data_IF_315580275237
#
_entry.id   IF_315580275237
#
_cell.length_a   1.000
_cell.length_b   1.000
_cell.length_c   1.000
_cell.angle_alpha   90.00
_cell.angle_beta   90.00
_cell.angle_gamma   90.00
#
_symmetry.space_group_name_H-M   'P 1'
#
loop_
_entity.id
_entity.type
_entity.pdbx_description
1 polymer ?
#
# COMPACT_ATOMS: atom_id res chain seq x y z
N UNK A 1 -19.01 -8.66 -0.19
CA UNK A 1 -18.41 -9.72 0.86
C UNK A 1 -19.69 -10.57 0.97
N UNK A 2 -18.69 -11.73 1.75
CA UNK A 2 -20.17 -12.71 2.38
C UNK A 2 -20.65 -12.16 3.71
N UNK A 3 -21.86 -12.65 3.95
CA UNK A 3 -22.73 -12.32 4.93
C UNK A 3 -22.51 -12.77 6.11
N UNK A 4 -21.95 -14.32 6.28
CA UNK A 4 -21.47 -15.10 7.50
C UNK A 4 -19.98 -16.00 7.08
N UNK A 5 -19.55 -16.95 7.54
CA UNK A 5 -18.51 -17.54 7.22
C UNK A 5 -19.11 -18.70 6.13
N UNK A 6 -17.90 -18.94 5.46
CA UNK A 6 -18.09 -20.74 4.26
C UNK A 6 -17.79 -21.63 5.05
N UNK A 7 -18.44 -23.02 4.97
CA UNK A 7 -17.48 -23.95 5.28
C UNK A 7 -18.87 -24.89 5.49
N UNK A 8 -18.84 -26.42 5.77
CA UNK A 8 -19.67 -26.96 6.39
C UNK A 8 -20.57 -27.01 7.33
N UNK A 9 -22.07 -26.36 6.99
CA UNK A 9 -23.36 -26.48 7.28
C UNK A 9 -23.82 -27.30 8.54
N UNK A 10 -23.76 -28.46 8.38
CA UNK A 10 -24.04 -29.97 8.56
C UNK A 10 -23.07 -30.87 9.38
N UNK A 11 -23.72 -31.29 10.29
CA UNK A 11 -22.90 -32.41 11.44
C UNK A 11 -22.06 -33.36 10.07
N UNK A 12 -20.49 -33.06 10.42
CA UNK A 12 -19.56 -34.65 10.01
C UNK A 12 -19.47 -34.82 8.52
N UNK A 13 -19.26 -33.49 7.67
CA UNK A 13 -19.31 -33.73 6.47
C UNK A 13 -17.65 -34.11 6.24
N UNK A 14 -17.61 -35.21 5.81
CA UNK A 14 -16.52 -36.20 5.45
C UNK A 14 -15.91 -35.73 4.03
N UNK A 15 -14.69 -35.14 3.74
CA UNK A 15 -13.61 -35.42 2.16
C UNK A 15 -14.01 -34.42 1.45
N UNK A 16 -15.14 -32.81 2.22
CA UNK A 16 -15.28 -31.91 1.17
C UNK A 16 -13.75 -31.56 0.77
N UNK A 17 -13.76 -30.87 -0.33
CA UNK A 17 -12.81 -29.90 -1.12
C UNK A 17 -13.48 -28.52 -1.49
N UNK A 18 -12.18 -28.00 -0.72
CA UNK A 18 -12.17 -25.95 -1.15
C UNK A 18 -11.34 -26.20 -2.20
N UNK A 19 -11.03 -25.87 -3.94
CA UNK A 19 -10.23 -25.66 -4.22
C UNK A 19 -10.49 -23.98 -5.06
N UNK A 20 -9.29 -23.77 -5.18
CA UNK A 20 -9.08 -21.74 -5.74
C UNK A 20 -10.47 -20.78 -4.96
N UNK A 21 -11.08 -21.61 -3.81
CA UNK A 21 -12.15 -20.56 -3.15
C UNK A 21 -11.72 -19.59 -2.55
N UNK A 22 -12.23 -17.92 -3.07
CA UNK A 22 -12.35 -16.59 -2.52
C UNK A 22 -13.34 -16.02 -1.78
N UNK A 23 -13.78 -16.02 -0.58
CA UNK A 23 -14.41 -15.77 0.27
C UNK A 23 -13.74 -13.88 0.45
N UNK A 24 -14.51 -12.98 0.01
CA UNK A 24 -15.00 -11.72 0.31
C UNK A 24 -15.31 -11.14 1.77
N UNK A 25 -14.05 -11.02 2.71
CA UNK A 25 -14.24 -10.41 3.98
C UNK A 25 -14.98 -11.40 5.05
N UNK A 26 -14.96 -12.50 5.18
CA UNK A 26 -15.48 -13.26 5.61
C UNK A 26 -14.44 -14.58 6.02
N UNK A 27 -14.59 -15.70 6.59
CA UNK A 27 -13.97 -17.03 6.96
C UNK A 27 -14.35 -18.26 6.02
N UNK A 28 -13.39 -18.92 6.09
CA UNK A 28 -13.13 -20.40 5.34
C UNK A 28 -13.07 -21.03 6.46
N UNK A 29 -13.88 -22.12 7.30
CA UNK A 29 -14.41 -22.82 8.79
C UNK A 29 -14.36 -24.48 8.08
N UNK A 30 -13.70 -25.10 8.77
CA UNK A 30 -13.38 -26.73 9.21
C UNK A 30 -13.14 -26.96 10.48
N UNK A 31 -14.36 -26.85 11.51
CA UNK A 31 -14.09 -26.59 12.83
C UNK A 31 -15.34 -27.45 13.99
N UNK A 32 -15.27 -27.35 14.99
CA UNK A 32 -17.05 -27.65 15.80
C UNK A 32 -17.51 -26.39 16.19
N UNK A 33 -18.36 -26.33 15.33
CA UNK A 33 -19.39 -25.31 15.28
C UNK A 33 -20.46 -25.35 16.92
N UNK A 34 -19.82 -26.31 17.41
CA UNK A 34 -20.44 -26.34 19.01
C UNK A 34 -22.36 -26.41 19.01
N UNK A 35 -22.83 -25.78 19.52
CA UNK A 35 -24.26 -25.05 20.24
C UNK A 35 -24.84 -24.16 18.24
N UNK A 36 -24.21 -23.75 17.93
CA UNK A 36 -24.46 -23.05 16.68
C UNK A 36 -25.12 -24.21 15.48
N UNK A 37 -26.32 -23.47 14.83
CA UNK A 37 -26.91 -24.21 13.64
C UNK A 37 -28.04 -25.32 14.63
N UNK A 38 -28.44 -25.46 15.81
CA UNK A 38 -28.89 -26.05 16.69
C UNK A 38 -27.85 -27.25 17.80
N UNK A 39 -26.80 -27.23 17.14
CA UNK A 39 -25.55 -28.13 18.02
C UNK A 39 -24.97 -29.44 17.42
N UNK A 40 -24.44 -28.41 15.76
CA UNK A 40 -23.91 -29.38 14.55
C UNK A 40 -22.61 -30.19 15.28
N UNK A 41 -22.31 -29.49 16.65
CA UNK A 41 -21.14 -29.88 16.65
C UNK A 41 -19.84 -30.15 15.75
N UNK A 42 -18.97 -31.11 15.54
CA UNK A 42 -18.06 -31.33 14.14
C UNK A 42 -18.70 -31.02 13.11
N UNK A 43 -18.37 -30.44 12.16
CA UNK A 43 -19.10 -29.73 10.75
C UNK A 43 -17.87 -30.53 9.71
N UNK A 44 -16.82 -30.75 9.87
CA UNK A 44 -15.94 -31.47 9.02
C UNK A 44 -15.26 -32.20 9.56
N UNK A 45 -14.54 -33.34 8.14
CA UNK A 45 -14.01 -34.19 8.83
C UNK A 45 -13.13 -34.45 7.57
N UNK A 46 -11.36 -35.16 7.88
CA UNK A 46 -11.43 -35.26 6.35
C UNK A 46 -10.94 -34.22 5.17
N UNK A 47 -11.68 -33.27 5.31
CA UNK A 47 -11.68 -32.29 4.51
C UNK A 47 -10.27 -31.64 4.08
N UNK A 48 -10.53 -31.10 2.96
CA UNK A 48 -9.32 -30.35 2.84
C UNK A 48 -9.62 -28.69 1.97
N UNK A 49 -8.60 -27.87 2.09
CA UNK A 49 -8.76 -26.61 1.79
C UNK A 49 -7.54 -26.35 0.89
N UNK A 50 -7.38 -25.60 -0.55
CA UNK A 50 -6.63 -25.77 -1.64
C UNK A 50 -6.46 -24.72 -1.96
N UNK A 51 -5.51 -23.89 -1.90
CA UNK A 51 -5.05 -22.78 -2.99
C UNK A 51 -6.69 -21.83 -3.05
N UNK A 52 -6.91 -21.42 -1.55
CA UNK A 52 -7.51 -21.02 -1.04
C UNK A 52 -7.73 -19.41 -0.38
N UNK A 53 -8.35 -18.65 -0.55
CA UNK A 53 -8.42 -17.25 0.51
C UNK A 53 -9.47 -16.49 0.69
N UNK A 54 -9.66 -16.20 2.41
CA UNK A 54 -10.59 -16.19 3.09
C UNK A 54 -9.81 -15.12 4.12
N UNK A 55 -10.85 -13.98 4.86
CA UNK A 55 -10.37 -13.42 6.15
C UNK A 55 -9.83 -14.12 7.27
N UNK A 56 -10.37 -14.73 7.34
CA UNK A 56 -9.79 -16.58 8.44
C UNK A 56 -10.18 -17.48 7.87
N UNK A 57 -8.84 -18.35 8.20
CA UNK A 57 -8.58 -19.48 7.50
C UNK A 57 -8.72 -20.69 8.65
N UNK A 58 -9.92 -20.99 8.90
CA UNK A 58 -10.40 -22.06 10.50
C UNK A 58 -10.29 -23.48 9.75
N UNK A 59 -9.09 -23.76 10.32
CA UNK A 59 -8.62 -25.50 9.95
C UNK A 59 -8.73 -26.71 11.76
N UNK A 60 -9.65 -26.74 11.76
CA UNK A 60 -9.73 -27.97 12.99
C UNK A 60 -9.48 -29.17 12.83
N UNK A 61 -9.22 -30.00 13.71
CA UNK A 61 -9.43 -31.75 13.49
C UNK A 61 -10.44 -32.38 14.22
N UNK A 62 -11.67 -32.78 13.66
CA UNK A 62 -11.92 -33.63 14.70
C UNK A 62 -11.18 -34.86 15.25
N UNK A 63 -11.51 -35.27 16.66
CA UNK A 63 -10.98 -36.59 17.02
C UNK A 63 -11.26 -37.99 16.09
N UNK A 64 -10.23 -38.29 15.53
CA UNK A 64 -9.66 -39.54 14.87
C UNK A 64 -9.99 -39.17 12.75
N UNK A 65 -9.73 -37.93 12.97
CA UNK A 65 -9.96 -37.45 11.11
C UNK A 65 -8.85 -36.17 11.04
N UNK A 66 -8.53 -35.60 9.84
CA UNK A 66 -7.42 -34.86 9.85
C UNK A 66 -7.88 -33.76 8.74
N UNK A 67 -8.44 -32.69 9.06
CA UNK A 67 -8.65 -31.70 8.13
C UNK A 67 -7.41 -30.84 7.47
N UNK A 68 -7.47 -30.50 6.49
CA UNK A 68 -5.77 -29.85 5.78
C UNK A 68 -6.18 -28.36 5.23
N UNK A 69 -5.42 -27.33 5.16
CA UNK A 69 -5.18 -26.62 4.34
C UNK A 69 -3.92 -26.21 3.74
N UNK A 70 -3.91 -26.07 2.55
CA UNK A 70 -2.56 -26.11 1.44
C UNK A 70 -2.76 -24.68 0.73
N UNK A 71 -1.61 -24.13 0.93
CA UNK A 71 -1.60 -22.92 0.19
C UNK A 71 -2.04 -22.01 0.46
N UNK A 72 -3.10 -21.67 1.53
CA UNK A 72 -3.90 -20.82 2.09
C UNK A 72 -3.60 -19.30 2.57
N UNK A 73 -4.08 -18.58 1.97
CA UNK A 73 -4.36 -17.08 2.23
C UNK A 73 -5.43 -16.45 3.68
N UNK A 74 -4.92 -16.23 4.39
CA UNK A 74 -5.80 -15.69 5.40
C UNK A 74 -5.44 -15.93 7.03
N UNK A 75 -5.86 -15.06 7.44
CA UNK A 75 -5.43 -15.61 9.18
C UNK A 75 -5.96 -16.74 9.57
N UNK A 76 -4.41 -17.93 9.88
CA UNK A 76 -4.69 -19.37 10.12
C UNK A 76 -5.08 -19.33 12.10
N UNK A 77 -6.29 -20.61 12.04
CA UNK A 77 -6.53 -20.56 13.04
C UNK A 77 -6.76 -22.14 13.40
N UNK A 78 -6.65 -22.97 13.81
CA UNK A 78 -6.35 -24.20 13.96
C UNK A 78 -5.46 -25.28 14.50
N UNK A 79 -5.95 -26.29 14.85
CA UNK A 79 -4.67 -27.96 15.03
C UNK A 79 -4.72 -29.12 13.64
N UNK A 80 -5.08 -28.65 12.20
CA UNK A 80 -5.84 -29.27 11.23
C UNK A 80 -4.12 -28.80 10.65
N UNK A 81 -4.03 -29.83 9.96
CA UNK A 81 -2.40 -29.73 9.04
C UNK A 81 -2.17 -28.65 8.15
N UNK A 82 -1.73 -27.00 8.82
CA UNK A 82 -1.28 -25.89 7.85
C UNK A 82 -0.04 -26.24 7.15
N UNK A 83 -0.10 -26.04 5.82
CA UNK A 83 1.16 -26.36 4.82
C UNK A 83 1.21 -25.00 3.95
N UNK A 84 2.38 -24.86 3.70
CA UNK A 84 2.28 -23.54 2.46
C UNK A 84 1.58 -22.57 2.82
N UNK A 85 1.10 -22.10 3.97
CA UNK A 85 0.36 -20.52 4.13
C UNK A 85 0.99 -19.50 3.46
N UNK A 86 0.18 -18.75 2.93
CA UNK A 86 0.79 -17.35 2.46
C UNK A 86 1.53 -17.49 1.43
N UNK A 87 1.69 -18.69 0.19
CA UNK A 87 2.29 -19.56 -0.90
C UNK A 87 1.27 -19.85 -1.46
N UNK A 88 2.16 -19.81 -2.94
CA UNK A 88 1.39 -20.51 -4.05
C UNK A 88 2.08 -21.75 -4.78
N UNK A 89 1.01 -22.64 -4.30
CA UNK A 89 1.69 -24.23 -4.65
C UNK A 89 1.01 -24.93 -6.20
N UNK A 90 1.61 -25.99 -6.25
CA UNK A 90 1.18 -26.75 -7.16
C UNK A 90 1.11 -28.04 -7.16
N UNK A 91 -0.09 -28.68 -7.82
CA UNK A 91 -0.78 -28.51 -8.89
C UNK A 91 -1.56 -27.10 -8.42
N UNK A 92 -1.93 -25.94 -8.96
CA UNK A 92 -3.25 -24.81 -8.90
C UNK A 92 -3.92 -25.10 -8.56
N UNK A 93 -5.07 -26.72 -9.12
CA UNK A 93 -6.23 -26.45 -8.45
C UNK A 93 -6.16 -28.52 -8.32
N UNK A 94 -6.43 -29.05 -7.71
CA UNK A 94 -6.55 -30.34 -7.64
C UNK A 94 -7.46 -31.31 -8.39
N UNK A 95 -8.69 -30.49 -8.08
CA UNK A 95 -9.62 -31.14 -9.21
C UNK A 95 -9.36 -31.02 -10.73
N UNK A 96 -8.65 -29.48 -11.42
CA UNK A 96 -7.96 -29.53 -12.72
C UNK A 96 -7.12 -30.54 -12.93
N UNK A 97 -5.98 -30.92 -11.83
CA UNK A 97 -5.11 -31.80 -11.97
C UNK A 97 -5.54 -33.18 -12.32
N UNK A 98 -6.62 -33.60 -11.35
CA UNK A 98 -7.33 -34.89 -11.80
C UNK A 98 -8.12 -34.96 -12.91
N UNK A 99 -8.85 -34.19 -13.14
CA UNK A 99 -9.86 -34.12 -14.25
C UNK A 99 -8.75 -34.16 -15.77
N UNK A 100 -7.78 -33.15 -15.91
CA UNK A 100 -7.01 -33.75 -16.91
C UNK A 100 -5.91 -34.90 -16.72
N UNK A 101 -5.53 -35.51 -15.31
CA UNK A 101 -5.70 -37.28 -15.54
C UNK A 101 -6.39 -38.41 -15.53
N UNK A 102 -7.42 -37.97 -15.81
CA UNK A 102 -8.81 -38.74 -16.14
C UNK A 102 -8.89 -38.21 -17.69
N UNK A 103 -8.64 -37.32 -18.14
CA UNK A 103 -8.90 -37.00 -19.61
C UNK A 103 -7.47 -37.33 -20.53
N UNK A 104 -6.95 -37.94 -19.98
CA UNK A 104 -5.62 -38.78 -20.39
C UNK A 104 -4.63 -37.70 -21.00
N UNK A 105 -4.53 -36.38 -20.50
CA UNK A 105 -3.49 -35.44 -21.25
C UNK A 105 -3.87 -34.54 -21.85
N UNK A 106 -5.58 -34.46 -22.10
CA UNK A 106 -6.21 -33.85 -23.44
C UNK A 106 -6.43 -32.23 -22.73
N UNK A 107 -6.00 -31.19 -22.63
CA UNK A 107 -5.89 -29.76 -22.15
C UNK A 107 -7.69 -29.63 -22.37
N UNK A 108 -8.07 -30.00 -21.95
CA UNK A 108 -9.80 -29.34 -21.33
C UNK A 108 -9.99 -28.17 -20.55
N UNK A 109 -8.82 -27.84 -19.76
CA UNK A 109 -9.15 -26.54 -19.16
C UNK A 109 -9.58 -25.40 -19.82
N UNK A 110 -9.57 -25.31 -20.67
CA UNK A 110 -10.46 -24.16 -21.59
C UNK A 110 -11.96 -24.18 -21.12
N UNK A 111 -12.57 -25.60 -20.74
CA UNK A 111 -13.83 -25.85 -20.04
C UNK A 111 -14.38 -25.10 -18.68
N UNK A 112 -12.85 -24.73 -18.35
CA UNK A 112 -13.09 -24.57 -16.35
C UNK A 112 -13.31 -23.00 -16.78
N UNK A 113 -13.13 -22.25 -17.65
CA UNK A 113 -13.63 -21.23 -17.88
C UNK A 113 -12.23 -20.41 -16.89
N UNK A 114 -12.71 -18.72 -16.59
CA UNK A 114 -11.34 -17.99 -15.74
C UNK A 114 -10.85 -18.61 -14.59
N UNK A 115 -11.70 -19.80 -13.75
CA UNK A 115 -11.46 -20.69 -12.80
C UNK A 115 -9.87 -21.41 -13.05
N UNK A 116 -10.09 -22.14 -14.74
CA UNK A 116 -8.69 -22.38 -14.91
C UNK A 116 -7.60 -22.23 -15.91
N UNK A 117 -7.71 -20.72 -15.97
CA UNK A 117 -6.56 -19.82 -16.71
C UNK A 117 -5.70 -19.58 -15.84
N UNK A 118 -4.61 -19.45 -16.30
CA UNK A 118 -2.71 -19.52 -16.20
C UNK A 118 -3.13 -17.76 -15.85
N UNK A 119 -3.23 -17.28 -14.60
CA UNK A 119 -2.64 -15.85 -13.87
C UNK A 119 -1.36 -15.44 -14.97
N UNK A 120 -1.13 -14.72 -15.71
CA UNK A 120 -0.12 -14.14 -16.30
C UNK A 120 0.53 -12.98 -14.98
N UNK A 121 1.52 -13.30 -14.14
CA UNK A 121 1.85 -12.48 -13.66
C UNK A 121 3.66 -13.08 -13.16
N UNK A 122 4.39 -12.05 -13.87
CA UNK A 122 5.83 -12.07 -13.24
C UNK A 122 6.21 -11.67 -11.94
N UNK A 123 7.18 -12.44 -11.20
CA UNK A 123 7.74 -11.59 -10.51
C UNK A 123 9.08 -10.79 -10.29
N UNK A 124 9.66 -10.61 -11.78
CA UNK A 124 10.45 -9.85 -12.21
C UNK A 124 10.22 -9.53 -13.58
N UNK A 125 9.11 -8.61 -13.73
CA UNK A 125 8.50 -8.69 -15.49
C UNK A 125 9.44 -7.97 -16.55
N UNK A 126 9.60 -8.28 -17.67
CA UNK A 126 10.16 -7.21 -18.20
C UNK A 126 10.06 -6.23 -18.84
N UNK A 127 10.32 -4.99 -19.46
CA UNK A 127 9.68 -4.22 -19.57
C UNK A 127 8.05 -3.51 -20.56
N UNK A 128 7.81 -4.96 -21.39
CA UNK A 128 7.01 -5.20 -22.40
C UNK A 128 5.61 -5.87 -21.57
N UNK A 129 6.40 -6.29 -20.54
CA UNK A 129 5.05 -7.27 -19.58
C UNK A 129 4.62 -6.31 -18.86
N UNK A 130 5.37 -5.57 -18.12
CA UNK A 130 5.43 -4.25 -17.54
C UNK A 130 3.94 -3.34 -18.32
N UNK A 131 4.50 -3.13 -18.97
CA UNK A 131 3.80 -2.33 -20.13
C UNK A 131 2.45 -3.06 -20.14
N UNK A 132 2.35 -4.33 -20.75
CA UNK A 132 1.15 -5.15 -20.67
C UNK A 132 0.11 -5.06 -19.39
N UNK A 133 1.23 -5.04 -18.43
CA UNK A 133 0.21 -5.52 -16.89
C UNK A 133 -0.68 -3.77 -16.83
N UNK A 134 0.41 -2.99 -16.91
CA UNK A 134 -0.28 -1.62 -17.21
C UNK A 134 -1.41 -0.97 -17.80
N UNK A 135 -1.41 -1.39 -19.13
CA UNK A 135 -2.35 -1.73 -20.14
C UNK A 135 -3.61 -2.08 -19.38
N UNK A 136 -3.75 -3.21 -18.64
CA UNK A 136 -4.29 -4.41 -18.07
C UNK A 136 -5.09 -3.66 -16.88
N UNK A 137 -4.12 -2.86 -15.87
CA UNK A 137 -4.72 -2.28 -15.13
C UNK A 137 -5.68 -1.17 -14.97
N UNK A 138 -5.58 -0.89 -16.20
CA UNK A 138 -7.00 0.35 -16.63
C UNK A 138 -8.06 -0.31 -16.34
N UNK A 139 -8.57 -1.43 -16.39
CA UNK A 139 -9.51 -2.50 -16.80
C UNK A 139 -9.91 -2.72 -14.98
N UNK A 140 -11.74 -3.22 -14.25
CA UNK A 140 -11.56 -3.94 -13.54
C UNK A 140 -11.18 -5.09 -13.68
N UNK A 141 -10.41 -5.85 -12.58
CA UNK A 141 -10.61 -7.37 -13.17
C UNK A 141 -12.16 -8.09 -12.65
N UNK A 142 -12.28 -8.98 -13.61
CA UNK A 142 -13.48 -9.65 -14.24
C UNK A 142 -14.10 -10.25 -12.75
N UNK A 143 -14.82 -10.48 -12.74
CA UNK A 143 -15.96 -10.97 -11.37
C UNK A 143 -16.94 -11.87 -11.61
N UNK A 144 -16.91 -12.82 -11.14
CA UNK A 144 -18.19 -13.56 -10.88
C UNK A 144 -19.42 -13.14 -11.81
N UNK A 145 -19.70 -12.58 -11.57
CA UNK A 145 -21.17 -11.48 -12.18
C UNK A 145 -20.85 -11.40 -13.41
N UNK A 146 -19.85 -10.89 -13.98
CA UNK A 146 -19.67 -10.90 -15.34
C UNK A 146 -19.48 -12.18 -16.28
N UNK A 147 -18.82 -13.12 -15.36
CA UNK A 147 -18.26 -14.52 -15.97
C UNK A 147 -20.04 -15.08 -16.49
N UNK A 148 -21.02 -15.01 -15.23
CA UNK A 148 -22.46 -15.00 -15.82
C UNK A 148 -22.78 -14.44 -16.52
N UNK A 149 -22.92 -12.76 -16.88
CA UNK A 149 -23.39 -12.29 -17.79
C UNK A 149 -22.66 -12.15 -19.34
N UNK A 150 -21.30 -12.92 -18.99
CA UNK A 150 -21.21 -13.51 -20.70
C UNK A 150 -21.22 -14.47 -20.94
N UNK A 151 -22.26 -15.50 -19.80
CA UNK A 151 -22.32 -16.75 -20.58
C UNK A 151 -23.23 -16.86 -21.98
N UNK A 152 -24.31 -15.92 -22.70
CA UNK A 152 -24.48 -15.89 -23.75
C UNK A 152 -24.19 -15.42 -24.96
N UNK A 153 -22.73 -14.45 -24.72
CA UNK A 153 -21.87 -13.94 -25.34
C UNK A 153 -20.29 -14.76 -25.61
N UNK A 154 -20.34 -16.05 -25.16
CA UNK A 154 -19.39 -16.41 -25.53
C UNK A 154 -19.04 -17.00 -27.04
N UNK A 155 -18.32 -15.98 -27.54
CA UNK A 155 -18.08 -16.01 -29.47
C UNK A 155 -16.89 -16.75 -29.90
N UNK A 156 -16.96 -17.17 -31.07
CA UNK A 156 -15.75 -17.68 -32.07
C UNK A 156 -15.05 -16.01 -32.02
N UNK A 157 -13.82 -16.45 -32.52
CA UNK A 157 -13.14 -15.53 -32.00
C UNK A 157 -13.02 -14.02 -32.85
N UNK A 158 -12.51 -13.02 -31.95
CA UNK A 158 -13.26 -11.59 -32.78
C UNK A 158 -11.87 -10.40 -31.96
N UNK A 159 -11.95 -9.21 -32.47
CA UNK A 159 -11.43 -7.88 -32.53
C UNK A 159 -11.64 -7.05 -31.63
N UNK A 160 -10.60 -5.39 -32.29
CA UNK A 160 -10.87 -4.43 -31.13
C UNK A 160 -11.14 -3.57 -32.16
N UNK A 161 -11.28 -1.75 -31.85
CA UNK A 161 -10.29 -1.28 -30.86
C UNK A 161 -11.11 0.37 -30.38
N UNK A 162 -10.91 0.72 -29.18
CA UNK A 162 -11.73 2.05 -28.57
C UNK A 162 -11.35 3.10 -27.33
N UNK A 163 -11.26 3.96 -27.72
CA UNK A 163 -11.06 5.29 -26.72
C UNK A 163 -12.29 6.05 -25.68
N UNK A 164 -12.16 6.81 -25.46
CA UNK A 164 -11.88 8.25 -25.09
C UNK A 164 -12.28 8.95 -23.68
N UNK A 165 -11.41 10.35 -23.90
CA UNK A 165 -11.26 11.93 -23.19
C UNK A 165 -12.93 12.33 -22.65
N UNK A 166 -13.06 13.28 -21.68
CA UNK A 166 -12.42 13.73 -20.22
C UNK A 166 -12.73 15.00 -19.64
N UNK A 167 -12.37 16.01 -18.16
CA UNK A 167 -12.20 17.12 -17.99
C UNK A 167 -13.09 17.72 -17.12
N UNK A 168 -13.31 18.88 -16.75
CA UNK A 168 -12.35 19.04 -15.50
C UNK A 168 -12.60 19.67 -13.95
N UNK A 169 -12.11 19.60 -12.93
CA UNK A 169 -12.21 20.16 -11.59
C UNK A 169 -11.85 21.42 -10.91
N UNK A 170 -11.58 22.11 -10.05
CA UNK A 170 -10.89 22.62 -9.21
C UNK A 170 -10.96 23.02 -7.20
N UNK A 171 -10.50 23.75 -6.73
CA UNK A 171 -8.91 23.62 -6.14
C UNK A 171 -8.41 23.99 -4.19
N UNK A 172 -8.73 25.16 -3.94
CA UNK A 172 -7.92 25.58 -2.96
C UNK A 172 -8.07 26.42 -1.77
N UNK A 173 -7.18 26.84 -0.67
CA UNK A 173 -6.91 27.74 0.34
C UNK A 173 -7.79 27.50 1.75
N UNK A 174 -7.62 27.38 2.80
CA UNK A 174 -6.79 28.98 3.34
C UNK A 174 -7.08 28.88 5.37
N UNK A 175 -7.01 29.03 6.10
CA UNK A 175 -5.22 30.17 7.15
C UNK A 175 -5.59 30.09 8.05
N UNK A 176 -5.51 30.82 9.25
CA UNK A 176 -3.89 31.59 9.39
C UNK A 176 -2.73 31.04 10.31
N UNK A 177 -2.08 31.96 10.86
CA UNK A 177 -0.61 31.47 11.42
C UNK A 177 -0.12 32.44 13.01
N UNK A 178 1.29 31.59 13.18
CA UNK A 178 1.68 32.02 14.74
C UNK A 178 3.28 32.69 14.76
N UNK A 179 4.02 32.17 15.58
CA UNK A 179 5.79 32.65 15.80
C UNK A 179 6.73 31.25 15.31
N UNK A 180 8.10 31.79 15.57
CA UNK A 180 9.18 31.38 14.71
C UNK A 180 10.32 30.45 15.29
N UNK A 181 11.21 29.81 14.23
CA UNK A 181 12.43 29.26 14.53
C UNK A 181 14.09 29.69 14.08
N UNK A 182 14.73 28.35 13.70
CA UNK A 182 16.40 28.82 13.11
C UNK A 182 16.49 28.31 12.20
N UNK A 183 17.52 28.18 11.56
CA UNK A 183 17.34 27.39 9.50
C UNK A 183 18.60 27.28 9.11
N UNK A 184 18.83 26.73 8.15
CA UNK A 184 19.80 25.76 7.29
C UNK A 184 20.20 26.79 5.91
N UNK A 185 21.24 26.48 5.33
CA UNK A 185 21.72 27.68 4.09
C UNK A 185 21.82 26.44 2.85
N UNK A 186 22.44 26.89 2.09
CA UNK A 186 22.93 26.16 0.56
C UNK A 186 24.39 27.28 0.18
N UNK A 187 25.42 26.67 -0.08
CA UNK A 187 26.50 27.49 -0.22
C UNK A 187 27.66 27.02 -1.49
N UNK A 188 28.14 27.35 -2.84
CA UNK A 188 28.75 27.15 -3.75
C UNK A 188 28.36 25.48 -4.16
N UNK A 189 26.83 24.90 -3.89
CA UNK A 189 26.52 23.13 -4.55
C UNK A 189 26.78 22.56 -2.82
N UNK A 190 27.04 23.22 -2.06
CA UNK A 190 26.97 22.47 -0.60
C UNK A 190 25.47 22.88 0.39
N UNK A 191 25.23 21.48 1.03
CA UNK A 191 24.37 21.96 2.11
C UNK A 191 24.86 22.55 3.87
N UNK A 192 24.58 23.21 3.94
CA UNK A 192 25.31 23.93 5.15
C UNK A 192 24.15 23.71 6.15
N UNK A 193 24.29 23.33 7.84
CA UNK A 193 23.50 24.03 8.64
C UNK A 193 24.79 24.26 9.86
N UNK A 194 24.22 25.70 10.38
CA UNK A 194 24.80 26.12 11.36
C UNK A 194 26.20 27.00 10.79
N UNK A 195 26.42 27.39 9.19
CA UNK A 195 27.59 27.64 8.77
C UNK A 195 28.52 26.45 8.80
N UNK A 196 28.41 24.91 9.17
CA UNK A 196 29.15 23.77 8.39
C UNK A 196 28.79 23.11 7.53
N UNK A 197 29.83 22.20 6.86
CA UNK A 197 28.85 21.49 5.46
C UNK A 197 28.01 20.46 6.25
N UNK A 198 27.39 19.82 5.58
CA UNK A 198 26.04 19.10 6.25
C UNK A 198 26.98 17.81 5.80
N UNK A 199 27.28 16.68 6.24
CA UNK A 199 28.13 15.66 6.26
C UNK A 199 27.80 14.92 7.15
N UNK A 200 27.18 13.02 6.69
CA UNK A 200 27.37 12.58 8.10
C UNK A 200 26.33 11.28 7.06
N UNK A 201 25.65 10.23 7.93
CA UNK A 201 24.76 8.92 7.75
C UNK A 201 23.79 9.39 7.08
N UNK A 202 22.81 8.37 6.17
CA UNK A 202 21.66 8.36 6.10
C UNK A 202 20.86 7.66 6.69
N UNK A 203 19.71 7.82 7.55
CA UNK A 203 18.75 6.70 7.93
C UNK A 203 17.45 6.77 7.57
N UNK A 204 16.87 5.51 7.49
CA UNK A 204 15.69 5.18 6.68
C UNK A 204 14.80 4.11 7.68
N UNK A 205 13.61 4.80 8.50
CA UNK A 205 13.07 3.93 9.56
C UNK A 205 13.00 2.61 9.18
N UNK A 206 12.08 1.66 9.88
CA UNK A 206 10.94 0.63 9.25
C UNK A 206 9.65 1.47 9.33
N UNK A 207 9.35 0.90 8.12
CA UNK A 207 8.00 1.10 7.64
C UNK A 207 6.47 0.32 7.45
N UNK A 208 7.22 -0.71 7.83
CA UNK A 208 6.13 -1.79 7.49
C UNK A 208 5.52 -2.67 8.41
N UNK A 209 6.52 -2.93 9.69
CA UNK A 209 6.68 -3.64 10.51
C UNK A 209 7.00 -3.69 11.68
N UNK A 210 6.36 -3.59 13.61
CA UNK A 210 7.09 -3.74 14.57
C UNK A 210 6.93 -4.73 15.28
N UNK A 211 6.55 -4.29 17.07
CA UNK A 211 5.74 -5.35 18.21
C UNK A 211 5.62 -4.42 18.98
N UNK A 212 4.72 -4.99 19.40
CA UNK A 212 4.74 -4.55 21.20
C UNK A 212 5.52 -5.31 22.25
N UNK A 213 5.99 -6.53 22.08
CA UNK A 213 6.51 -7.03 23.01
C UNK A 213 8.21 -5.84 23.50
N UNK A 214 8.13 -5.62 24.71
CA UNK A 214 9.14 -4.97 25.39
C UNK A 214 10.77 -5.98 25.56
N UNK A 215 10.71 -6.59 24.89
CA UNK A 215 12.06 -7.45 24.83
C UNK A 215 12.70 -7.43 22.87
N UNK A 216 11.16 -6.80 22.84
CA UNK A 216 11.26 -6.99 20.65
C UNK A 216 11.33 -5.38 20.08
N UNK A 217 10.56 -4.81 20.65
CA UNK A 217 10.23 -3.08 20.01
C UNK A 217 11.76 -2.56 19.89
N UNK A 218 12.58 -2.21 21.40
CA UNK A 218 13.63 -2.05 20.42
C UNK A 218 14.50 -1.91 19.20
N UNK A 219 14.02 -3.21 18.76
CA UNK A 219 14.95 -3.74 17.84
C UNK A 219 14.49 -3.45 16.14
N UNK A 220 13.63 -3.20 16.35
CA UNK A 220 12.59 -2.15 15.10
C UNK A 220 13.16 -0.72 14.84
N UNK A 221 14.25 -0.11 16.19
CA UNK A 221 14.54 1.32 15.49
C UNK A 221 13.95 2.32 15.88
N UNK A 222 13.84 3.63 15.77
CA UNK A 222 12.87 4.90 15.98
C UNK A 222 12.27 4.83 14.68
N UNK A 223 10.52 5.36 14.35
CA UNK A 223 9.94 5.48 13.49
C UNK A 223 9.06 6.87 13.68
N UNK A 224 8.83 7.88 12.99
CA UNK A 224 8.14 9.51 13.26
C UNK A 224 6.96 9.02 13.58
N UNK A 225 6.48 8.60 12.64
CA UNK A 225 4.81 8.60 12.88
C UNK A 225 4.19 7.16 13.07
N UNK A 226 5.01 6.22 14.02
CA UNK A 226 4.46 4.93 14.50
C UNK A 226 4.54 5.18 15.93
N UNK A 227 3.05 4.82 16.26
CA UNK A 227 2.00 4.66 17.03
C UNK A 227 1.78 3.85 17.94
N UNK A 228 2.13 3.85 19.13
CA UNK A 228 1.48 2.92 20.37
C UNK A 228 0.99 2.94 21.67
N UNK A 229 -0.54 2.93 21.68
CA UNK A 229 -1.29 3.52 22.66
C UNK A 229 -0.74 3.46 24.00
N UNK A 230 -0.73 3.85 24.79
CA UNK A 230 -0.10 3.98 26.31
C UNK A 230 1.90 3.76 26.04
N UNK A 231 2.35 3.70 25.25
CA UNK A 231 3.70 3.45 25.38
C UNK A 231 4.64 4.23 24.63
N UNK A 232 5.59 4.77 24.86
CA UNK A 232 6.67 5.94 24.97
C UNK A 232 7.57 5.23 24.73
N UNK A 233 8.76 5.39 23.84
CA UNK A 233 9.80 5.04 23.79
C UNK A 233 10.17 4.43 22.22
N UNK A 234 11.61 3.79 22.58
CA UNK A 234 12.24 3.30 20.92
C UNK A 234 11.38 1.77 21.22
N UNK A 235 11.02 2.30 19.83
CA UNK A 235 10.39 0.78 19.49
C UNK A 235 8.77 1.21 19.05
N UNK A 236 8.44 1.82 20.04
CA UNK A 236 6.84 2.22 20.54
C UNK A 236 6.37 3.45 19.70
N UNK A 237 5.70 4.45 20.46
CA UNK A 237 5.90 5.35 20.16
C UNK A 237 6.98 6.32 20.82
N UNK A 238 7.68 6.34 19.71
CA UNK A 238 9.22 7.12 20.19
C UNK A 238 9.08 8.64 20.50
N UNK A 239 9.73 8.75 21.16
CA UNK A 239 10.23 10.09 22.18
C UNK A 239 10.84 10.90 21.06
N UNK A 240 10.57 11.77 20.35
CA UNK A 240 11.24 12.67 19.41
C UNK A 240 12.58 13.20 20.01
N UNK A 241 12.46 13.63 21.12
CA UNK A 241 13.72 14.69 21.29
C UNK A 241 14.72 13.63 21.37
N UNK A 242 14.04 12.49 22.20
CA UNK A 242 15.48 11.33 22.18
C UNK A 242 15.96 10.80 20.77
N UNK A 243 15.08 10.83 20.24
CA UNK A 243 15.40 10.21 18.70
C UNK A 243 16.24 11.54 17.87
N UNK A 244 16.27 12.84 18.08
CA UNK A 244 17.04 13.56 17.60
C UNK A 244 17.87 13.17 17.91
N UNK A 245 18.47 13.47 19.54
CA UNK A 245 19.86 12.95 19.78
C UNK A 245 20.62 12.16 19.57
N UNK A 246 19.86 10.70 19.68
CA UNK A 246 20.61 9.69 18.83
C UNK A 246 20.98 9.83 17.59
N UNK A 247 20.12 10.20 16.97
CA UNK A 247 20.62 10.97 15.33
C UNK A 247 21.68 11.56 15.40
N UNK A 248 21.64 12.86 16.21
CA UNK A 248 22.64 13.52 16.37
C UNK A 248 24.39 12.83 16.67
N UNK A 249 23.87 12.14 17.78
CA UNK A 249 25.37 11.20 18.30
C UNK A 249 26.06 10.14 17.63
N UNK A 250 25.01 9.37 16.34
CA UNK A 250 25.38 8.73 15.69
C UNK A 250 25.84 9.14 14.33
N UNK A 251 25.87 10.69 14.52
CA UNK A 251 26.13 11.21 13.06
C UNK A 251 25.44 11.26 11.87
N UNK A 252 24.57 11.00 12.01
CA UNK A 252 23.24 10.77 11.24
C UNK A 252 22.67 12.44 10.49
N UNK A 253 22.86 12.53 9.45
CA UNK A 253 22.70 14.26 8.93
C UNK A 253 21.28 14.37 8.10
N UNK A 254 20.91 12.99 7.38
CA UNK A 254 19.58 12.93 6.79
C UNK A 254 18.76 11.76 7.08
N UNK A 255 17.90 12.20 7.38
CA UNK A 255 16.45 11.23 7.40
C UNK A 255 15.49 11.24 6.86
N UNK A 256 15.60 9.91 6.06
CA UNK A 256 14.09 10.06 5.19
C UNK A 256 12.77 9.38 6.26
N UNK A 257 11.62 10.30 5.40
CA UNK A 257 10.73 9.60 6.11
C UNK A 257 9.53 9.80 4.37
N UNK A 258 9.00 8.80 4.33
CA UNK A 258 7.30 8.37 3.82
C UNK A 258 6.20 7.75 4.74
N UNK A 259 4.83 7.78 4.41
CA UNK A 259 4.31 7.26 5.32
C UNK A 259 4.66 5.66 5.69
N UNK A 260 3.93 5.32 6.25
CA UNK A 260 3.81 3.71 6.51
C UNK A 260 3.35 2.99 5.20
N UNK A 261 3.33 1.58 5.00
CA UNK A 261 2.77 0.38 3.83
C UNK A 261 1.38 0.15 4.10
N UNK A 262 1.14 0.23 5.56
CA UNK A 262 -0.45 0.15 5.47
C UNK A 262 -0.67 0.42 7.45
N UNK A 263 -1.98 0.18 8.07
CA UNK A 263 -2.48 0.78 9.39
C UNK A 263 -1.95 0.53 10.50
N UNK A 264 -1.76 -1.28 10.23
CA UNK A 264 -1.60 -1.86 11.81
C UNK A 264 -1.14 -3.21 11.11
N UNK A 265 -0.54 -4.03 12.17
CA UNK A 265 0.46 -5.19 12.38
C UNK A 265 -0.86 -6.67 11.50
N UNK A 266 -1.90 -6.36 11.43
CA UNK A 266 -2.96 -7.84 10.42
C UNK A 266 -2.48 -7.84 9.13
N UNK A 267 -1.84 -7.17 8.68
CA UNK A 267 -1.30 -6.88 7.06
C UNK A 267 0.34 -7.25 7.23
N UNK A 268 1.05 -8.00 8.51
CA UNK A 268 2.64 -8.33 8.19
C UNK A 268 2.30 -9.66 7.34
N UNK A 269 1.11 -10.14 7.22
CA UNK A 269 0.82 -11.09 6.62
C UNK A 269 0.84 -11.28 5.44
N UNK A 270 0.64 -9.81 4.71
CA UNK A 270 1.11 -9.62 2.76
C UNK A 270 -0.14 -10.00 2.22
N UNK A 271 -1.11 -10.32 2.68
CA UNK A 271 -2.50 -10.89 2.29
C UNK A 271 -2.36 -9.90 1.80
N UNK A 272 -3.95 -10.21 0.54
CA UNK A 272 -4.57 -8.99 -0.41
C UNK A 272 -6.15 -9.53 0.23
N UNK A 273 -6.58 -9.99 1.47
CA UNK A 273 -7.65 -10.34 1.62
C UNK A 273 -8.73 -9.34 2.45
N UNK A 274 -9.75 -8.79 2.66
CA UNK A 274 -10.68 -7.90 3.32
C UNK A 274 -10.36 -8.06 4.47
N UNK A 275 -10.14 -7.55 5.78
CA UNK A 275 -10.47 -7.97 7.38
C UNK A 275 -12.18 -8.20 7.87
N UNK A 276 -12.58 -8.91 8.32
CA UNK A 276 -13.62 -8.98 8.54
C UNK A 276 -14.42 -7.97 9.74
N UNK A 277 -13.30 -7.39 10.83
CA UNK A 277 -13.21 -6.25 11.57
C UNK A 277 -12.52 -5.55 11.40
N UNK A 278 -12.92 -4.58 13.09
CA UNK A 278 -12.01 -3.14 13.20
C UNK A 278 -10.95 -3.64 13.92
N UNK A 279 -10.86 -4.57 14.37
CA UNK A 279 -10.33 -5.33 15.65
C UNK A 279 -8.35 -4.91 15.35
N UNK A 280 -8.11 -4.12 14.84
CA UNK A 280 -6.65 -3.58 14.98
C UNK A 280 -5.19 -4.09 15.64
N UNK A 281 -4.47 -4.13 15.38
CA UNK A 281 -3.24 -4.95 15.82
C UNK A 281 -2.07 -4.13 16.03
N UNK A 282 -1.42 -3.24 17.13
CA UNK A 282 -0.18 -2.06 17.14
C UNK A 282 1.03 -3.03 16.85
N UNK A 283 2.23 -2.01 16.45
CA UNK A 283 2.24 -0.73 16.50
C UNK A 283 0.98 -0.58 14.73
N UNK A 284 0.89 0.94 15.01
CA UNK A 284 -0.21 1.31 14.17
C UNK A 284 1.11 2.17 13.39
N UNK A 285 0.94 2.55 11.84
CA UNK A 285 2.06 3.62 11.52
C UNK A 285 0.82 4.22 10.62
N UNK A 286 0.62 5.18 11.47
CA UNK A 286 -0.34 6.17 11.26
C UNK A 286 -0.10 6.92 9.59
N UNK A 287 -1.59 7.37 9.33
CA UNK A 287 -1.52 7.68 7.69
C UNK A 287 -1.28 9.24 7.36
N UNK A 288 -1.20 9.88 6.16
CA UNK A 288 -1.48 11.28 6.15
C UNK A 288 -2.49 12.01 6.01
N UNK A 289 -4.11 10.66 6.03
CA UNK A 289 -5.42 10.98 6.03
C UNK A 289 -5.57 10.95 6.80
N UNK A 290 -7.32 11.54 7.50
CA UNK A 290 -7.72 11.43 8.06
C UNK A 290 -8.86 10.20 7.95
N UNK A 291 -9.66 9.55 9.01
CA UNK A 291 -10.50 8.57 8.75
C UNK A 291 -11.91 9.15 8.54
N UNK A 292 -12.69 9.03 7.63
CA UNK A 292 -14.24 9.75 7.83
C UNK A 292 -15.11 9.73 8.43
N UNK A 293 -14.69 8.53 9.33
CA UNK A 293 -15.90 7.86 10.28
C UNK A 293 -17.15 7.14 9.79
N UNK A 294 -16.51 7.28 8.51
CA UNK A 294 -17.80 6.96 7.55
C UNK A 294 -17.78 5.23 6.53
N UNK A 295 -18.70 4.50 6.52
CA UNK A 295 -18.09 3.11 5.24
C UNK A 295 -17.36 2.40 5.95
N UNK A 296 -17.16 1.13 5.27
CA UNK A 296 -15.66 0.41 5.93
C UNK A 296 -14.96 0.16 4.69
N UNK A 297 -13.51 0.14 4.93
CA UNK A 297 -12.47 0.39 3.76
C UNK A 297 -12.27 -1.25 4.13
N UNK A 298 -11.20 -1.65 3.42
CA UNK A 298 -10.11 -3.08 3.04
C UNK A 298 -9.94 -3.33 4.51
N UNK A 299 -9.03 -2.83 5.20
CA UNK A 299 -9.00 -3.15 6.65
C UNK A 299 -9.81 -3.24 7.34
N UNK A 300 -11.17 -3.30 6.99
CA UNK A 300 -12.21 -3.23 8.18
C UNK A 300 -12.70 -1.77 9.37
N UNK A 301 -12.22 -1.32 9.32
CA UNK A 301 -12.13 0.60 9.92
C UNK A 301 -13.26 1.31 8.99
N UNK A 302 -13.21 2.55 9.13
CA UNK A 302 -14.05 3.61 8.46
C UNK A 302 -13.12 3.60 7.62
N UNK A 303 -13.26 4.29 6.28
CA UNK A 303 -13.08 4.65 4.81
C UNK A 303 -12.27 5.92 5.50
N UNK A 304 -11.25 6.12 4.85
CA UNK A 304 -10.29 7.56 4.71
C UNK A 304 -11.29 9.04 3.87
N UNK A 305 -11.01 10.18 4.33
CA UNK A 305 -10.89 11.13 3.21
C UNK A 305 -10.01 12.03 3.22
N UNK A 306 -9.36 11.48 1.73
CA UNK A 306 -8.09 12.08 0.99
C UNK A 306 -8.12 13.61 1.49
N UNK A 307 -9.05 14.55 1.40
CA UNK A 307 -9.09 16.27 1.41
C UNK A 307 -9.03 15.88 3.26
N UNK A 308 -8.97 15.27 4.02
CA UNK A 308 -8.69 15.39 5.68
C UNK A 308 -7.65 14.84 6.06
N UNK A 309 -7.13 16.00 6.69
CA UNK A 309 -5.66 15.45 7.03
C UNK A 309 -5.46 14.97 8.59
N UNK A 310 -4.64 13.90 8.60
CA UNK A 310 -4.18 13.54 10.05
C UNK A 310 -3.92 14.04 10.98
N UNK A 311 -4.44 15.26 11.97
CA UNK A 311 -3.18 16.21 12.66
C UNK A 311 -2.16 15.19 13.29
N UNK A 312 -2.08 14.31 14.06
CA UNK A 312 -1.55 13.63 14.68
C UNK A 312 0.09 13.08 13.85
N UNK A 313 -0.50 12.88 12.69
CA UNK A 313 0.80 13.21 11.67
C UNK A 313 1.74 13.84 11.28
N UNK A 314 1.04 15.06 10.90
CA UNK A 314 1.59 16.16 10.31
C UNK A 314 2.21 16.81 11.70
N UNK A 315 1.40 17.29 12.80
CA UNK A 315 2.10 17.46 14.11
C UNK A 315 3.43 17.16 14.42
N UNK A 316 3.19 15.87 14.44
CA UNK A 316 4.86 15.41 14.82
C UNK A 316 5.73 15.50 13.88
N UNK A 317 5.41 15.24 12.07
CA UNK A 317 6.72 15.35 11.43
C UNK A 317 7.47 16.91 11.44
N UNK A 318 6.21 17.74 11.80
CA UNK A 318 6.35 19.41 12.56
C UNK A 318 7.45 19.27 13.36
N UNK A 319 7.40 18.71 14.52
CA UNK A 319 7.78 18.28 15.67
C UNK A 319 9.11 18.33 15.50
N UNK A 320 9.41 17.58 14.87
CA UNK A 320 10.57 16.50 14.23
C UNK A 320 11.74 17.29 13.04
N UNK A 321 10.64 18.07 12.41
CA UNK A 321 11.57 18.48 11.25
C UNK A 321 12.03 19.86 12.34
N UNK A 322 11.16 20.42 13.49
CA UNK A 322 12.00 21.91 14.39
C UNK A 322 12.88 21.04 15.30
N UNK A 323 12.95 19.83 15.85
CA UNK A 323 13.85 18.94 16.27
C UNK A 323 15.72 19.28 15.67
N UNK A 324 14.80 18.73 14.16
CA UNK A 324 15.95 18.78 13.03
C UNK A 324 17.40 19.97 12.82
N UNK A 325 15.96 20.65 13.11
CA UNK A 325 16.87 22.33 12.19
C UNK A 325 17.49 22.75 13.43
N UNK A 326 17.36 22.62 15.10
CA UNK A 326 18.08 22.66 16.16
C UNK A 326 18.82 22.17 16.63
N UNK A 327 18.90 20.72 15.90
CA UNK A 327 20.63 19.83 15.64
C UNK A 327 21.35 20.03 14.87
N UNK A 328 20.49 20.63 13.69
CA UNK A 328 21.60 20.13 12.68
C UNK A 328 21.12 19.39 11.55
N UNK A 329 20.17 18.61 11.61
CA UNK A 329 19.88 17.80 11.00
C UNK A 329 18.81 17.89 9.75
N UNK A 330 18.90 17.05 8.48
CA UNK A 330 17.48 17.74 7.71
C UNK A 330 16.63 16.10 7.52
N UNK A 331 15.26 16.61 7.70
CA UNK A 331 14.09 15.68 7.22
C UNK A 331 14.05 15.97 5.41
N UNK A 332 14.54 14.39 4.89
CA UNK A 332 14.24 14.48 3.79
C UNK A 332 13.06 13.42 3.97
N UNK A 333 11.82 14.86 3.46
CA UNK A 333 10.50 14.49 3.42
C UNK A 333 10.49 13.72 1.49
N UNK A 334 10.18 12.44 1.64
CA UNK A 334 9.50 12.11 0.52
C UNK A 334 7.80 12.36 0.51
N UNK A 335 6.98 12.77 -1.04
CA UNK A 335 5.78 13.18 -0.78
C UNK A 335 5.33 11.94 -1.03
N UNK A 336 5.44 11.21 -2.06
CA UNK A 336 4.81 9.79 -2.64
C UNK A 336 6.02 8.40 -1.90
N UNK A 337 5.26 7.72 -2.07
CA UNK A 337 5.21 5.62 -1.70
C UNK A 337 5.56 4.98 -2.95
N UNK A 338 6.18 4.73 -3.90
CA UNK A 338 5.93 4.07 -5.13
C UNK A 338 5.62 2.48 -4.93
N UNK A 339 6.27 2.00 -3.67
CA UNK A 339 5.98 0.53 -3.37
C UNK A 339 4.49 0.23 -3.04
N UNK A 340 3.68 0.79 -2.69
CA UNK A 340 2.33 0.91 -3.03
C UNK A 340 2.05 0.55 -4.17
N UNK A 341 2.31 0.97 -5.23
CA UNK A 341 1.53 1.29 -7.15
C UNK A 341 1.82 -0.25 -7.76
N UNK A 342 3.42 -0.90 -7.28
CA UNK A 342 3.93 -1.61 -7.74
C UNK A 342 4.55 -2.89 -7.65
N UNK A 343 5.16 -2.81 -5.86
CA UNK A 343 5.40 -4.25 -5.46
C UNK A 343 4.86 -5.23 -5.19
N UNK A 344 3.61 -5.26 -4.65
CA UNK A 344 2.30 -6.12 -4.52
C UNK A 344 1.62 -5.55 -4.14
N UNK A 345 0.52 -6.48 -4.51
CA UNK A 345 -1.05 -6.37 -4.34
C UNK A 345 -2.03 -6.15 -2.40
N UNK A 346 -0.79 -7.16 -2.22
CA UNK A 346 -1.06 -6.45 -0.34
C UNK A 346 -0.87 -4.63 -0.29
N UNK A 347 0.15 -4.14 -0.92
CA UNK A 347 0.58 -3.07 -0.62
C UNK A 347 -0.29 -1.83 -1.34
N UNK A 348 -1.20 -2.30 -2.17
CA UNK A 348 -2.27 -1.00 -2.46
C UNK A 348 -3.30 -2.06 -1.90
N UNK A 349 -3.55 -3.12 -1.35
CA UNK A 349 -5.07 -3.26 -0.75
C UNK A 349 -5.58 -2.75 0.69
N UNK A 350 -5.01 -2.29 1.25
CA UNK A 350 -5.64 -1.37 2.43
C UNK A 350 -4.79 0.24 2.01
N UNK A 351 -3.95 0.53 0.93
CA UNK A 351 -3.55 1.82 0.67
C UNK A 351 -4.93 2.69 0.55
N UNK A 352 -4.54 4.32 1.28
CA UNK A 352 -5.50 5.38 1.36
C UNK A 352 -6.37 5.51 0.40
N UNK A 353 -5.09 5.65 -1.33
CA UNK A 353 -5.87 6.25 -2.38
C UNK A 353 -6.64 5.33 -3.35
N UNK A 354 -6.89 3.73 -2.95
CA UNK A 354 -7.77 2.89 -3.66
C UNK A 354 -9.46 3.34 -3.41
N UNK A 355 -10.46 3.24 -3.99
CA UNK A 355 -11.21 3.51 -4.12
C UNK A 355 -12.31 3.06 -3.29
N UNK A 356 -11.87 1.90 -3.14
CA UNK A 356 -12.70 1.02 -2.03
C UNK A 356 -11.98 1.49 -0.48
N UNK A 357 -11.40 2.00 -0.33
CA UNK A 357 -10.50 2.61 0.88
C UNK A 357 -10.94 4.06 1.26
N UNK A 358 -11.25 4.72 0.58
CA UNK A 358 -11.95 6.15 0.86
C UNK A 358 -13.21 6.73 0.63
N UNK A 359 -14.01 7.59 0.71
CA UNK A 359 -14.72 8.36 0.47
C UNK A 359 -14.97 9.40 -0.77
N UNK A 360 -13.85 9.57 -1.18
CA UNK A 360 -13.34 10.27 -2.32
C UNK A 360 -13.06 9.80 -3.76
N UNK A 361 -13.78 10.10 -4.90
CA UNK A 361 -13.85 9.42 -6.04
C UNK A 361 -12.51 9.49 -6.52
N UNK A 362 -11.36 8.34 -6.61
CA UNK A 362 -10.21 8.49 -6.95
C UNK A 362 -10.12 8.12 -8.52
N UNK A 363 -11.18 7.37 -8.96
CA UNK A 363 -11.21 6.71 -10.38
C UNK A 363 -10.20 5.48 -10.81
N UNK A 364 -9.99 4.76 -9.50
CA UNK A 364 -9.14 3.78 -9.75
C UNK A 364 -9.84 2.42 -10.49
N UNK A 365 -9.53 1.42 -11.20
CA UNK A 365 -10.51 0.13 -11.13
C UNK A 365 -10.65 -0.79 -10.01
N UNK A 366 -12.46 -1.13 -9.72
CA UNK A 366 -12.22 -1.91 -8.61
C UNK A 366 -13.38 -3.49 -9.31
N UNK A 367 -13.00 -4.42 -8.94
CA UNK A 367 -12.10 -4.71 -8.31
C UNK A 367 -10.64 -4.82 -8.50
N UNK A 368 -9.55 -4.75 -8.35
CA UNK A 368 -8.25 -4.47 -8.27
C UNK A 368 -7.42 -5.39 -9.49
N UNK A 369 -7.31 -5.09 -10.53
CA UNK A 369 -6.99 -5.94 -10.96
C UNK A 369 -4.86 -6.15 -11.51
N UNK A 370 -4.89 -7.13 -10.23
CA UNK A 370 -3.77 -7.85 -9.76
C UNK A 370 -2.94 -8.32 -10.98
N UNK A 371 -2.11 -7.92 -11.06
CA UNK A 371 -0.86 -8.87 -11.91
C UNK A 371 -0.54 -10.30 -11.40
N UNK A 372 -1.43 -10.79 -11.28
CA UNK A 372 -1.53 -12.27 -10.84
C UNK A 372 -1.38 -12.16 -9.34
N UNK A 373 -0.30 -13.17 -8.69
CA UNK A 373 -0.08 -13.90 -7.32
C UNK A 373 0.49 -12.43 -6.87
N UNK A 374 1.44 -12.13 -7.26
CA UNK A 374 1.97 -10.91 -6.11
C UNK A 374 1.53 -9.21 -6.37
N UNK A 375 2.10 -9.14 -7.74
CA UNK A 375 2.27 -7.80 -8.81
C UNK A 375 0.96 -7.03 -8.78
N UNK A 376 1.04 -5.60 -9.05
CA UNK A 376 0.26 -4.54 -9.28
C UNK A 376 0.52 -3.60 -10.05
N UNK A 377 0.15 -2.48 -10.87
CA UNK A 377 0.77 -1.83 -11.73
C UNK A 377 -0.22 -0.23 -11.75
N UNK A 378 -0.27 -0.04 -10.73
CA UNK A 378 -1.57 1.20 -10.24
C UNK A 378 0.14 2.87 -10.53
N UNK A 379 0.72 2.64 -10.66
CA UNK A 379 1.66 4.13 -11.05
C UNK A 379 1.61 4.70 -12.01
N UNK A 380 1.14 4.46 -13.06
CA UNK A 380 1.01 4.96 -14.46
C UNK A 380 -0.57 5.64 -14.25
N UNK A 381 -1.37 5.08 -13.58
CA UNK A 381 -2.86 5.86 -13.18
C UNK A 381 -2.78 6.51 -12.00
N UNK A 382 -1.67 6.66 -10.92
CA UNK A 382 -1.64 7.33 -9.80
C UNK A 382 -0.83 8.63 -10.24
N UNK A 383 0.08 8.47 -11.18
CA UNK A 383 1.13 9.31 -11.24
C UNK A 383 0.48 10.28 -12.71
N UNK A 384 -0.68 10.01 -13.04
CA UNK A 384 -1.46 10.88 -14.21
C UNK A 384 -1.94 12.20 -13.58
N UNK A 385 -1.45 13.57 -13.89
CA UNK A 385 -1.60 14.55 -13.72
C UNK A 385 -2.98 15.38 -15.01
N UNK A 386 -3.43 14.10 -15.45
CA UNK A 386 -4.40 14.78 -16.81
C UNK A 386 -5.69 14.17 -15.69
N UNK A 387 -5.85 13.40 -14.69
CA UNK A 387 -6.72 12.37 -14.22
C UNK A 387 -7.44 13.55 -13.24
N UNK A 388 -8.42 13.93 -13.27
CA UNK A 388 -9.40 14.99 -13.04
C UNK A 388 -9.96 14.55 -11.38
N UNK A 389 -10.05 13.76 -10.74
CA UNK A 389 -10.42 13.11 -9.69
C UNK A 389 -9.22 13.11 -8.57
N UNK A 390 -8.26 12.71 -9.32
CA UNK A 390 -6.71 12.58 -8.73
C UNK A 390 -5.70 13.48 -8.39
N UNK A 391 -5.92 14.66 -9.53
CA UNK A 391 -5.08 16.01 -9.83
C UNK A 391 -4.86 16.77 -8.41
N UNK A 392 -6.82 17.32 -8.29
CA UNK A 392 -6.83 18.36 -6.78
C UNK A 392 -6.62 17.59 -5.52
N UNK A 393 -6.71 16.24 -5.44
CA UNK A 393 -6.06 14.98 -4.64
C UNK A 393 -4.72 15.74 -4.21
N UNK A 394 -4.07 15.42 -4.91
CA UNK A 394 -2.30 15.33 -5.48
C UNK A 394 -1.83 17.38 -4.95
N UNK A 395 -2.68 18.16 -5.78
CA UNK A 395 -2.39 19.38 -5.38
C UNK A 395 -2.56 19.62 -3.98
N UNK A 396 -3.62 19.27 -3.22
CA UNK A 396 -3.96 20.04 -2.17
C UNK A 396 -2.68 18.73 -0.78
N UNK A 397 -2.41 17.04 -1.22
CA UNK A 397 -1.59 16.70 -0.81
C UNK A 397 0.21 17.36 -0.86
N UNK A 398 0.59 17.74 -2.06
CA UNK A 398 1.91 18.27 -2.13
C UNK A 398 1.95 19.47 -1.53
N UNK A 399 0.50 20.30 -1.59
CA UNK A 399 0.70 21.81 -0.76
C UNK A 399 0.48 21.18 0.85
N UNK A 400 0.12 20.19 1.00
CA UNK A 400 0.15 20.44 2.53
C UNK A 400 1.60 19.39 3.16
N UNK A 401 1.96 19.13 2.40
CA UNK A 401 3.73 18.92 3.38
C UNK A 401 4.30 20.27 3.23
N UNK A 402 4.40 21.46 1.84
CA UNK A 402 4.91 22.48 1.74
C UNK A 402 4.27 23.48 3.11
N UNK A 403 2.73 23.22 3.27
CA UNK A 403 2.09 24.13 4.38
C UNK A 403 2.58 23.68 5.54
N UNK A 404 3.36 22.71 6.04
CA UNK A 404 3.25 22.02 6.82
C UNK A 404 5.09 22.53 7.50
N UNK A 405 5.65 22.47 6.63
CA UNK A 405 7.27 22.56 6.39
C UNK A 405 7.29 24.04 6.08
N UNK A 406 6.82 25.19 5.85
CA UNK A 406 6.87 26.40 4.91
C UNK A 406 8.34 27.48 6.13
N UNK A 407 8.46 26.82 7.44
CA UNK A 407 9.62 27.84 8.17
C UNK A 407 10.48 26.69 8.79
N UNK A 408 10.89 25.57 7.54
CA UNK A 408 11.58 24.41 8.21
C UNK A 408 12.90 24.77 6.91
N UNK A 409 13.77 25.25 6.51
CA UNK A 409 14.63 25.37 5.60
C UNK A 409 15.41 23.58 5.84
N UNK A 410 15.56 23.14 6.49
CA UNK A 410 16.07 21.80 7.18
C UNK A 410 15.26 20.56 6.58
N UNK A 411 14.18 20.84 5.86
CA UNK A 411 13.37 19.65 5.23
C UNK A 411 13.76 19.97 3.74
N UNK A 412 14.15 18.66 2.86
CA UNK A 412 14.32 18.67 1.69
C UNK A 412 12.90 17.82 1.74
N UNK A 413 12.51 18.66 0.63
CA UNK A 413 11.23 17.84 -0.26
C UNK A 413 11.81 17.18 -1.61
N UNK A 414 11.41 15.81 -1.56
CA UNK A 414 11.38 14.98 -2.86
C UNK A 414 10.03 14.39 -3.61
N UNK A 415 9.60 13.67 -4.80
CA UNK A 415 8.60 13.38 -5.29
C UNK A 415 8.38 12.19 -4.51
N UNK A 416 9.12 11.18 -4.48
CA UNK A 416 8.82 10.26 -3.46
C UNK A 416 10.21 9.02 -3.32
N UNK A 417 10.17 7.96 -2.23
CA UNK A 417 10.82 7.19 -2.31
C UNK A 417 10.02 5.88 -3.40
N UNK A 418 11.11 5.31 -4.18
CA UNK A 418 11.23 4.74 -5.39
C UNK A 418 10.62 5.09 -6.33
N UNK A 419 10.90 6.03 -6.78
CA UNK A 419 10.01 7.04 -7.95
C UNK A 419 10.54 6.85 -9.12
N UNK A 420 9.66 6.25 -9.56
CA UNK A 420 9.73 6.03 -11.31
C UNK A 420 8.84 6.29 -12.17
N UNK A 421 8.13 7.33 -11.58
CA UNK A 421 7.19 8.01 -12.38
C UNK A 421 7.09 9.11 -13.45
N UNK A 422 5.97 9.41 -14.65
CA UNK A 422 6.56 9.89 -15.59
C UNK A 422 6.64 11.33 -15.52
N UNK A 423 7.42 12.40 -16.13
CA UNK A 423 8.13 13.80 -16.39
C UNK A 423 6.96 14.58 -16.04
N UNK A 424 5.71 13.93 -16.70
CA UNK A 424 4.61 14.91 -16.52
C UNK A 424 4.14 15.67 -15.11
N UNK A 425 4.00 14.39 -14.24
CA UNK A 425 3.92 14.32 -12.71
C UNK A 425 5.00 15.20 -12.39
N UNK A 426 6.61 15.13 -12.58
CA UNK A 426 7.52 15.59 -11.88
C UNK A 426 7.22 17.66 -12.17
N UNK A 427 6.93 17.27 -13.63
CA UNK A 427 6.64 18.70 -13.84
C UNK A 427 5.45 19.31 -12.85
N UNK A 428 4.47 18.65 -12.89
CA UNK A 428 3.01 19.20 -12.48
C UNK A 428 3.51 19.03 -10.86
N UNK A 429 4.47 18.29 -9.97
CA UNK A 429 4.61 18.62 -8.54
C UNK A 429 5.71 19.98 -8.69
N UNK A 430 6.75 20.32 -9.44
CA UNK A 430 7.28 21.32 -9.34
C UNK A 430 6.68 22.61 -9.88
N UNK A 431 5.36 22.37 -10.61
CA UNK A 431 4.80 23.68 -10.92
C UNK A 431 3.81 23.84 -9.70
N UNK A 432 3.28 22.72 -8.72
CA UNK A 432 2.72 23.14 -7.50
C UNK A 432 2.90 23.30 -6.64
N UNK A 433 4.66 22.88 -6.54
CA UNK A 433 5.88 24.02 -5.40
C UNK A 433 5.89 25.24 -6.22
N UNK A 434 6.25 26.21 -7.40
CA UNK A 434 6.42 27.26 -7.60
C UNK A 434 4.80 28.17 -7.93
N UNK A 435 3.56 27.19 -7.88
CA UNK A 435 2.79 28.15 -7.67
C UNK A 435 2.55 28.78 -5.78
N UNK A 436 2.75 27.72 -5.51
CA UNK A 436 2.61 27.47 -3.78
C UNK A 436 3.61 29.09 -3.16
N UNK A 437 4.91 28.86 -3.82
CA UNK A 437 5.84 29.73 -3.41
C UNK A 437 5.62 30.73 -4.04
N UNK A 438 5.10 31.26 -5.21
CA UNK A 438 4.63 32.62 -5.64
C UNK A 438 3.46 32.78 -4.61
N UNK A 439 2.56 31.88 -4.24
CA UNK A 439 1.65 32.95 -3.94
C UNK A 439 1.69 32.84 -2.24
N UNK A 440 2.92 32.19 -1.57
CA UNK A 440 3.19 32.67 -0.05
C UNK A 440 4.27 33.51 0.49
N UNK A 441 5.23 33.62 -0.67
CA UNK A 441 6.48 34.16 -0.60
C UNK A 441 7.19 33.34 -0.04
N UNK A 442 7.38 32.53 0.29
CA UNK A 442 8.10 31.27 0.83
C UNK A 442 8.84 30.30 0.33
N UNK A 443 9.85 29.92 0.20
CA UNK A 443 11.06 29.02 -0.44
C UNK A 443 10.91 27.89 -0.09
N UNK A 444 11.02 26.48 -0.68
CA UNK A 444 11.01 25.18 -0.58
C UNK A 444 12.52 23.99 -0.83
N UNK A 445 13.05 23.75 -0.11
CA UNK A 445 14.19 23.28 -0.73
C UNK A 445 14.05 21.73 -1.72
N UNK A 446 13.62 22.22 -2.68
CA UNK A 446 13.52 21.00 -3.41
C UNK A 446 14.19 20.00 -3.89
N UNK A 447 14.72 18.42 -4.01
CA UNK A 447 15.39 18.08 -4.28
C UNK A 447 14.25 16.72 -5.65
N UNK A 448 15.10 16.87 -6.53
CA UNK A 448 14.77 15.91 -7.89
C UNK A 448 15.94 14.59 -7.76
N UNK A 449 14.40 13.79 -7.38
CA UNK A 449 14.76 12.66 -6.89
C UNK A 449 14.28 11.04 -7.71
N UNK A 450 14.32 10.91 -9.15
CA UNK A 450 13.85 10.32 -10.05
C UNK A 450 14.80 9.64 -11.18
N UNK A 451 13.94 9.42 -12.22
CA UNK A 451 14.99 8.26 -13.29
C UNK A 451 16.14 9.33 -14.09
N UNK A 452 16.85 8.72 -14.50
CA UNK A 452 17.77 10.02 -15.04
C UNK A 452 17.20 10.75 -16.32
N UNK A 453 16.36 9.95 -16.83
CA UNK A 453 15.98 10.65 -18.51
C UNK A 453 15.11 11.45 -18.10
N UNK A 454 14.22 11.77 -16.97
CA UNK A 454 13.23 12.35 -16.11
C UNK A 454 14.22 13.77 -15.53
N UNK A 455 15.09 13.36 -14.96
CA UNK A 455 16.10 14.17 -14.24
C UNK A 455 16.54 15.06 -14.78
N UNK A 456 17.37 14.68 -16.70
CA UNK A 456 17.99 15.36 -17.55
C UNK A 456 16.70 16.22 -18.06
N UNK A 457 15.89 15.71 -18.40
CA UNK A 457 14.69 16.83 -19.13
C UNK A 457 14.57 17.95 -17.96
N UNK A 458 14.57 17.48 -16.72
CA UNK A 458 14.03 18.87 -15.56
C UNK A 458 15.01 19.75 -15.69
N UNK A 459 16.22 19.30 -15.76
CA UNK A 459 17.39 19.87 -15.67
C UNK A 459 17.74 20.63 -17.17
N UNK A 460 17.31 20.32 -18.01
CA UNK A 460 17.49 20.61 -19.38
C UNK A 460 15.95 22.09 -19.64
N UNK A 461 15.02 21.94 -18.56
CA UNK A 461 13.58 23.14 -18.60
C UNK A 461 13.46 24.07 -18.06
N UNK A 462 14.10 25.71 -18.74
CA UNK A 462 14.31 26.66 -18.16
C UNK A 462 13.25 27.17 -17.10
N UNK A 463 11.86 26.87 -17.60
CA UNK A 463 10.59 27.09 -16.70
C UNK A 463 10.87 26.65 -15.34
N UNK A 464 11.96 25.62 -14.75
CA UNK A 464 11.83 24.07 -13.45
C UNK A 464 12.78 23.82 -13.29
N UNK A 465 14.33 23.86 -13.86
CA UNK A 465 15.42 23.62 -13.46
C UNK A 465 15.65 24.88 -12.52
N UNK A 466 15.37 25.79 -11.86
CA UNK A 466 15.70 26.75 -11.14
C UNK A 466 15.32 26.72 -10.05
N UNK A 467 14.11 25.87 -10.29
CA UNK A 467 13.72 25.74 -8.57
C UNK A 467 14.48 24.40 -7.66
N UNK A 468 15.30 23.59 -8.41
CA UNK A 468 15.78 22.60 -8.11
C UNK A 468 16.92 22.81 -7.22
N UNK A 469 17.25 22.51 -6.00
CA UNK A 469 17.99 23.20 -5.21
C UNK A 469 18.93 22.02 -4.58
N UNK A 470 18.33 20.39 -4.81
CA UNK A 470 19.15 19.50 -4.62
C UNK A 470 19.41 18.28 -5.87
N UNK A 471 20.10 17.66 -6.02
CA UNK A 471 20.08 16.18 -7.19
C UNK A 471 19.81 15.27 -6.26
N UNK A 472 19.11 14.36 -6.25
CA UNK A 472 19.72 12.72 -5.97
C UNK A 472 19.55 12.06 -7.16
N UNK A 473 20.64 11.26 -7.49
CA UNK A 473 21.61 10.34 -8.32
C UNK A 473 20.85 8.90 -8.03
N UNK A 474 20.29 8.47 -7.37
CA UNK A 474 20.01 6.97 -6.75
C UNK A 474 19.45 6.09 -8.08
N UNK A 475 18.12 6.81 -8.90
CA UNK A 475 17.50 5.82 -9.60
C UNK A 475 17.94 5.98 -11.09
N UNK A 476 19.29 6.00 -10.59
CA UNK A 476 20.15 6.08 -12.09
C UNK A 476 20.88 4.95 -13.07
N UNK A 477 20.27 4.07 -12.78
CA UNK A 477 20.82 2.51 -12.69
C UNK A 477 20.06 1.77 -13.98
#
# INVERSE_FOLDING_TARGET
>A
GATDFSGPLESWVSGLLYDNVTIDGSGLHLENRWRAGGGVGWSAANCTIWQSNAAEMRCFSPPGALNRAVGTWGRPAGDGAFEQSDEFVKPRSLFAEQLATRLAGEDKTAHLGPMGRDYVGATNPTPAEAEQFARQSERPAPTLRDLIASAPNREMLGESVVPADARINPEPKESPQPGATRLMTIVNGRLLTGGRPLVGRRFTPIWWRGNIRPSEAPGFGPAITRFVPGRIGRGFTDDLNKVADELSDRGIAVIEHHHGLWYDRRRDDHTRVRRPDGNVVPPFYEQPFARSSSGRAWDGLSRYDLTMFNPWYWHRLKEFADLCDHKGAVLFAQHYFQHNLLEAGAHWTDFPWREANNVNTTAFPEPPPYAGDKRIFQAHLFYDPANDFRRPIHRRYIRKHLDTFADNRNVIHSVGAEFTGPLGFVQFWIDTILEWERETGKDATVCLSCTKDVQDAILADPARCGAISVIDIRYWW
#
